data_IF_002699801625
#
_entry.id   IF_002699801625
#
_cell.length_a   1.000
_cell.length_b   1.000
_cell.length_c   1.000
_cell.angle_alpha   90.00
_cell.angle_beta   90.00
_cell.angle_gamma   90.00
#
_symmetry.space_group_name_H-M   'P 1'
#
loop_
_entity.id
_entity.type
_entity.pdbx_description
1 polymer ?
#
# COMPACT_ATOMS: atom_id res chain seq x y z
N UNK A 1 17.92 -18.82 -12.01
CA UNK A 1 16.96 -17.59 -12.10
C UNK A 1 17.09 -16.63 -10.89
N UNK A 2 17.93 -15.66 -10.97
CA UNK A 2 17.93 -14.60 -10.04
C UNK A 2 16.45 -14.05 -9.85
N UNK A 3 15.77 -14.52 -8.86
CA UNK A 3 14.29 -13.24 -8.68
C UNK A 3 15.23 -11.98 -8.19
N UNK A 4 14.39 -11.11 -9.13
CA UNK A 4 14.88 -9.44 -9.10
C UNK A 4 14.87 -9.12 -7.32
N UNK A 5 15.93 -9.03 -6.99
CA UNK A 5 16.05 -8.75 -5.74
C UNK A 5 15.32 -7.06 -5.21
N UNK A 6 15.06 -6.84 -6.13
CA UNK A 6 14.08 -5.07 -6.01
C UNK A 6 12.52 -5.02 -6.46
N UNK A 7 11.84 -4.35 -5.48
CA UNK A 7 10.79 -3.99 -6.04
C UNK A 7 10.39 -3.78 -7.26
N UNK A 8 9.60 -3.79 -7.84
CA UNK A 8 9.20 -3.56 -9.28
C UNK A 8 8.41 -2.14 -9.27
N UNK A 9 8.05 -1.57 -8.57
CA UNK A 9 7.33 -0.58 -8.15
C UNK A 9 5.65 -0.30 -7.86
N UNK A 10 5.14 0.24 -7.50
CA UNK A 10 3.66 0.49 -6.94
C UNK A 10 2.72 0.12 -8.46
N UNK A 11 3.21 1.09 -9.66
CA UNK A 11 2.40 0.82 -10.52
C UNK A 11 2.47 -0.24 -11.39
N UNK A 12 3.31 -0.82 -11.25
CA UNK A 12 3.89 -2.20 -12.44
C UNK A 12 3.53 -3.24 -11.18
N UNK A 13 3.48 -3.26 -10.15
CA UNK A 13 2.74 -4.33 -8.76
C UNK A 13 1.59 -5.44 -9.49
N UNK A 14 1.88 -6.51 -9.05
CA UNK A 14 0.78 -6.95 -9.17
C UNK A 14 -0.72 -7.40 -8.43
N UNK A 15 -1.61 -7.45 -9.09
CA UNK A 15 -3.12 -6.76 -9.01
C UNK A 15 -3.16 -5.37 -8.98
N UNK A 16 -2.36 -4.59 -9.15
CA UNK A 16 -2.56 -3.62 -9.14
C UNK A 16 -2.12 -2.43 -8.09
N UNK A 17 -1.44 -3.02 -7.42
CA UNK A 17 -0.42 -2.59 -6.05
C UNK A 17 -0.91 -3.41 -4.92
N UNK A 18 -2.28 -3.93 -5.26
CA UNK A 18 -2.95 -4.40 -4.08
C UNK A 18 -2.11 -5.56 -3.23
N UNK A 19 -0.91 -5.98 -3.61
CA UNK A 19 -0.12 -6.33 -2.85
C UNK A 19 0.35 -5.53 -1.29
N UNK A 20 0.89 -6.90 -0.35
CA UNK A 20 1.42 -6.11 1.05
C UNK A 20 2.41 -4.77 0.87
N UNK A 21 3.31 -4.92 -0.19
CA UNK A 21 4.19 -3.61 -0.23
C UNK A 21 3.81 -2.63 -0.95
N UNK A 22 2.98 -3.14 -1.99
CA UNK A 22 2.14 -1.50 -2.80
C UNK A 22 1.00 -0.72 -1.15
N UNK A 23 0.26 -1.97 -0.85
CA UNK A 23 -0.21 -1.29 0.49
C UNK A 23 1.01 -0.43 1.73
N UNK A 24 1.62 -1.05 1.94
CA UNK A 24 3.06 -0.22 2.67
C UNK A 24 3.09 0.52 1.97
N UNK A 25 3.40 0.96 0.27
CA UNK A 25 3.65 2.49 -0.04
C UNK A 25 2.46 3.35 0.40
N UNK A 26 1.12 3.01 -0.43
CA UNK A 26 -0.01 3.75 -0.05
C UNK A 26 -0.18 4.54 1.50
N UNK A 27 0.20 3.29 2.40
CA UNK A 27 -0.17 4.08 3.63
C UNK A 27 0.84 5.21 4.01
N UNK A 28 2.23 4.77 3.72
CA UNK A 28 3.29 5.51 3.56
C UNK A 28 2.87 6.87 3.16
N UNK A 29 1.98 6.94 2.07
CA UNK A 29 1.65 8.38 1.39
C UNK A 29 0.84 8.97 1.96
N UNK A 30 -0.69 7.95 2.72
CA UNK A 30 -1.27 8.66 3.95
C UNK A 30 -0.67 9.14 4.91
N UNK A 31 0.22 8.98 5.33
CA UNK A 31 0.73 9.43 6.49
C UNK A 31 1.72 10.29 6.02
N UNK A 32 2.47 11.23 4.54
CA UNK A 32 3.10 11.49 4.10
C UNK A 32 4.72 11.35 4.60
N UNK A 33 5.07 9.82 4.82
CA UNK A 33 6.31 9.28 5.01
C UNK A 33 6.84 8.98 3.55
N UNK A 34 6.35 8.66 2.18
CA UNK A 34 6.82 8.99 1.03
C UNK A 34 5.41 9.81 0.45
N UNK A 35 6.33 10.58 -0.65
CA UNK A 35 5.73 11.68 -1.55
C UNK A 35 4.54 10.64 -2.15
N UNK A 36 3.38 11.00 -2.44
CA UNK A 36 2.49 10.17 -3.97
C UNK A 36 3.11 10.08 -4.89
N UNK A 37 4.24 10.68 -5.71
CA UNK A 37 4.82 10.37 -6.50
C UNK A 37 5.60 9.44 -6.26
N UNK A 38 5.93 8.61 -4.82
CA UNK A 38 7.26 7.96 -4.66
C UNK A 38 7.03 6.04 -5.32
N UNK A 39 7.15 5.83 -6.32
CA UNK A 39 6.69 3.92 -6.91
C UNK A 39 7.79 3.18 -5.75
N UNK A 40 8.46 3.85 -5.56
CA UNK A 40 9.79 3.08 -4.96
C UNK A 40 10.26 1.70 -6.02
N UNK A 41 10.14 2.20 -6.88
CA UNK A 41 11.11 0.65 -8.39
C UNK A 41 12.32 0.97 -8.06
N UNK A 42 12.89 -0.34 -8.03
CA UNK A 42 13.81 -0.59 -8.25
C UNK A 42 14.49 -0.91 -6.42
N UNK A 43 13.83 -0.53 -5.56
CA UNK A 43 14.20 -0.68 -4.34
C UNK A 43 14.68 -2.40 -3.90
N UNK A 44 15.29 -2.50 -2.74
CA UNK A 44 15.35 -3.58 -2.51
C UNK A 44 14.39 -3.61 -0.91
N UNK A 45 14.29 -5.08 -0.78
CA UNK A 45 13.72 -5.11 0.82
C UNK A 45 13.79 -4.47 2.22
N UNK A 46 14.75 -4.73 2.14
CA UNK A 46 15.35 -3.98 3.07
C UNK A 46 15.07 -2.53 3.49
N UNK A 47 15.08 -1.87 1.93
CA UNK A 47 14.57 -0.01 1.88
C UNK A 47 12.66 0.09 2.10
N UNK A 48 12.13 -0.90 1.93
CA UNK A 48 10.56 -1.33 1.63
C UNK A 48 10.22 -1.80 3.12
N UNK A 49 11.24 -2.61 4.32
CA UNK A 49 10.90 -3.17 5.72
C UNK A 49 11.41 -1.84 6.27
N UNK A 50 12.44 -0.76 6.05
CA UNK A 50 12.40 0.50 6.80
C UNK A 50 11.07 1.67 6.71
N UNK A 51 10.65 1.42 5.68
CA UNK A 51 9.27 2.19 5.05
C UNK A 51 7.86 1.49 6.11
N UNK A 52 7.72 0.30 6.11
CA UNK A 52 7.26 -0.27 6.99
C UNK A 52 6.96 -0.17 8.20
N UNK A 53 8.29 -0.30 8.99
CA UNK A 53 8.44 0.08 10.36
C UNK A 53 8.14 1.58 10.39
N UNK A 54 8.58 2.78 9.79
CA UNK A 54 7.97 4.00 9.82
C UNK A 54 6.32 3.91 9.56
N UNK A 55 5.47 3.50 8.58
CA UNK A 55 4.30 3.32 8.80
C UNK A 55 3.95 2.54 9.92
N UNK A 56 3.78 1.55 10.37
CA UNK A 56 3.20 0.37 11.32
C UNK A 56 3.42 1.63 12.83
N UNK A 57 4.91 2.87 12.89
CA UNK A 57 5.06 3.27 14.22
C UNK A 57 3.75 4.43 14.20
N UNK A 58 3.43 5.06 12.64
CA UNK A 58 2.56 5.71 12.70
C UNK A 58 0.99 5.11 12.99
N UNK A 59 0.71 3.83 12.17
CA UNK A 59 -0.57 3.30 12.57
C UNK A 59 -0.83 2.88 14.26
N UNK A 60 0.69 2.48 15.11
CA UNK A 60 0.12 2.24 16.21
C UNK A 60 0.15 3.61 17.10
N UNK A 61 -0.09 5.04 16.65
CA UNK A 61 -0.40 5.74 17.17
C UNK A 61 -2.50 6.02 17.21
N UNK A 62 -2.60 5.66 15.83
CA UNK A 62 -4.07 5.10 15.92
C UNK A 62 -4.33 4.00 15.88
N UNK A 63 -3.92 3.01 17.08
CA UNK A 63 -4.16 1.87 17.05
C UNK A 63 -4.63 0.76 16.16
N UNK A 64 -3.81 1.17 14.90
CA UNK A 64 -4.03 0.32 13.33
C UNK A 64 -5.58 0.41 13.24
N UNK A 65 -6.00 1.67 13.48
CA UNK A 65 -7.57 1.41 12.89
C UNK A 65 -7.82 2.59 12.15
N UNK A 66 -8.27 2.51 10.74
CA UNK A 66 -8.49 3.84 9.66
C UNK A 66 -9.52 4.70 10.49
N UNK A 67 -10.15 3.86 11.71
CA UNK A 67 -12.14 4.83 11.96
C UNK A 67 -10.57 5.80 13.04
N UNK A 68 -9.99 5.68 13.70
CA UNK A 68 -9.43 6.04 14.44
C UNK A 68 -8.37 7.57 13.72
N UNK A 69 -8.26 7.71 12.64
CA UNK A 69 -7.19 8.44 11.90
C UNK A 69 -8.55 9.83 11.93
N UNK A 70 -7.28 10.77 11.90
CA UNK A 70 -8.13 12.31 12.18
C UNK A 70 -8.47 12.55 10.32
N UNK A 71 -9.66 13.51 10.58
CA UNK A 71 -10.54 13.23 9.38
C UNK A 71 -9.31 13.79 7.64
N UNK A 72 -8.33 14.87 7.59
CA UNK A 72 -7.61 14.93 7.42
C UNK A 72 -6.52 13.62 6.63
N UNK A 73 -6.43 13.06 7.47
CA UNK A 73 -5.65 11.00 6.77
C UNK A 73 -6.49 10.50 6.48
N UNK A 74 -7.77 10.12 6.75
CA UNK A 74 -9.05 9.67 6.60
C UNK A 74 -9.14 9.80 5.42
N UNK A 75 -9.23 10.82 4.47
CA UNK A 75 -9.89 11.51 3.60
C UNK A 75 -8.30 11.11 2.47
N UNK A 76 -7.40 11.77 2.97
CA UNK A 76 -6.44 10.61 2.07
C UNK A 76 -6.18 9.21 1.52
N UNK A 77 -6.74 8.63 3.16
CA UNK A 77 -6.54 7.08 2.78
C UNK A 77 -7.71 7.13 1.61
N UNK A 78 -8.78 7.62 1.72
CA UNK A 78 -10.19 6.89 1.18
C UNK A 78 -9.91 7.55 -0.19
N UNK A 79 -8.87 8.75 -0.63
CA UNK A 79 -8.32 9.09 -2.06
C UNK A 79 -7.34 8.21 -2.61
N UNK A 80 -6.54 7.61 -1.88
CA UNK A 80 -5.19 6.54 -2.36
C UNK A 80 -5.68 5.25 -2.42
N UNK A 81 -6.21 4.82 -1.62
CA UNK A 81 -6.63 3.38 -1.60
C UNK A 81 -7.68 3.58 -2.41
N UNK A 82 -8.99 4.53 -2.19
CA UNK A 82 -9.66 4.41 -3.42
C UNK A 82 -9.46 4.18 -5.01
N UNK A 83 -8.66 5.44 -5.39
CA UNK A 83 -7.91 5.18 -6.61
C UNK A 83 -7.09 3.99 -7.26
N UNK A 84 -6.22 2.89 -5.97
CA UNK A 84 -5.47 2.03 -5.83
C UNK A 84 -6.74 0.81 -6.50
N UNK A 85 -8.00 0.56 -5.87
CA UNK A 85 -8.67 -0.36 -6.04
C UNK A 85 -9.47 -0.39 -7.53
N UNK A 86 -9.58 1.28 -7.87
CA UNK A 86 -10.08 1.24 -9.33
C UNK A 86 -9.18 1.01 -10.67
N UNK A 87 -8.46 1.32 -10.21
CA UNK A 87 -6.93 0.92 -11.41
C UNK A 87 -6.98 -0.57 -11.43
N UNK A 88 -6.78 -1.25 -9.88
CA UNK A 88 -6.93 -2.84 -9.38
C UNK A 88 -7.81 -3.46 -10.89
N UNK A 89 -9.26 -2.55 -10.31
CA UNK A 89 -10.79 -3.38 -10.75
C UNK A 89 -10.29 -3.46 -12.67
N UNK A 90 -10.03 -1.78 -12.91
CA UNK A 90 -9.77 -1.62 -13.92
C UNK A 90 -8.68 -3.06 -14.99
N UNK A 91 -7.65 -3.20 -14.51
CA UNK A 91 -6.68 -4.52 -14.82
C UNK A 91 -7.33 -5.76 -14.39
N UNK A 92 -8.28 -6.08 -14.19
CA UNK A 92 -9.20 -7.13 -13.83
C UNK A 92 -9.12 -7.55 -12.70
N UNK A 93 -8.63 -7.11 -11.21
CA UNK A 93 -8.57 -7.57 -10.19
C UNK A 93 -10.45 -7.30 -9.89
N UNK A 94 -11.35 -8.41 -9.15
CA UNK A 94 -12.43 -8.40 -8.60
C UNK A 94 -11.84 -8.91 -7.90
N UNK A 95 -12.13 -8.05 -6.51
CA UNK A 95 -12.27 -8.14 -5.44
C UNK A 95 -12.51 -9.37 -4.35
N UNK A 96 -13.53 -10.44 -4.97
CA UNK A 96 -13.76 -11.71 -4.30
C UNK A 96 -12.49 -12.45 -3.77
N UNK A 97 -10.94 -12.26 -3.94
CA UNK A 97 -10.52 -12.53 -3.52
C UNK A 97 -9.90 -12.20 -1.51
N UNK A 98 -9.99 -11.02 -1.54
CA UNK A 98 -10.33 -10.28 0.38
C UNK A 98 -11.62 -11.02 1.12
N UNK A 99 -12.43 -11.73 0.65
CA UNK A 99 -13.49 -12.34 1.76
C UNK A 99 -13.70 -13.64 1.31
N UNK A 100 -12.69 -14.28 0.41
CA UNK A 100 -12.82 -15.80 0.82
C UNK A 100 -12.31 -16.63 2.19
N UNK A 101 -13.10 -16.12 3.23
CA UNK A 101 -13.15 -17.25 4.06
C UNK A 101 -13.52 -18.53 3.36
N UNK A 102 -11.53 -19.01 3.49
CA UNK A 102 -12.01 -20.46 3.29
C UNK A 102 -13.26 -21.47 3.96
N UNK A 103 -13.61 -22.61 3.22
CA UNK A 103 -14.42 -22.94 4.28
C UNK A 103 -14.10 -23.87 4.49
#
# INVERSE_FOLDING_TARGET
>A
MNKPSTYIGIDKDLQGGMTTIGKIIRDAWVFGILPETQTCEGWNLAGIDSVLQKVNAEWDKYGCLVSRLPPDLAERHQRIHGAAIEKARANGWCGEHETDDED
#
